data_IF_215861880336
#
_entry.id   IF_215861880336
#
_cell.length_a   1.000
_cell.length_b   1.000
_cell.length_c   1.000
_cell.angle_alpha   90.00
_cell.angle_beta   90.00
_cell.angle_gamma   90.00
#
_symmetry.space_group_name_H-M   'P 1'
#
loop_
_entity.id
_entity.type
_entity.pdbx_description
1 polymer ?
#
# COMPACT_ATOMS: atom_id res chain seq x y z
N UNK A 1 20.45 5.77 -20.61
CA UNK A 1 20.19 5.53 -19.81
C UNK A 1 20.25 6.47 -18.50
N UNK A 2 18.96 6.22 -17.76
CA UNK A 2 18.55 7.40 -17.28
C UNK A 2 18.96 7.63 -15.61
N UNK A 3 19.19 8.59 -15.04
CA UNK A 3 19.97 8.81 -13.75
C UNK A 3 19.46 8.04 -12.73
N UNK A 4 18.44 8.17 -12.70
CA UNK A 4 17.84 7.08 -11.33
C UNK A 4 18.21 5.07 -12.08
N UNK A 5 18.62 5.12 -13.20
CA UNK A 5 19.03 3.62 -13.55
C UNK A 5 20.45 3.77 -13.12
N UNK A 6 21.12 4.84 -13.28
CA UNK A 6 22.49 4.42 -12.85
C UNK A 6 23.04 5.03 -10.84
N UNK A 7 22.17 4.99 -10.54
CA UNK A 7 22.20 5.11 -8.90
C UNK A 7 21.71 3.77 -8.21
N UNK A 8 21.06 2.83 -8.84
CA UNK A 8 21.08 1.60 -8.09
C UNK A 8 19.84 1.38 -7.20
N UNK A 9 20.06 0.73 -6.01
CA UNK A 9 19.41 0.70 -4.29
C UNK A 9 19.30 2.19 -3.95
N UNK A 10 20.09 3.09 -4.16
CA UNK A 10 20.38 4.64 -3.46
C UNK A 10 18.86 5.31 -3.76
N UNK A 11 18.30 4.86 -5.22
CA UNK A 11 16.68 5.85 -5.60
C UNK A 11 15.82 4.61 -5.08
N UNK A 12 15.66 3.74 -4.61
CA UNK A 12 14.74 2.25 -4.69
C UNK A 12 13.50 3.13 -4.30
N UNK A 13 13.95 3.84 -3.08
CA UNK A 13 12.09 4.44 -2.42
C UNK A 13 11.71 5.11 -3.54
N UNK A 14 12.48 6.21 -4.02
CA UNK A 14 11.90 7.23 -4.88
C UNK A 14 11.23 6.40 -6.25
N UNK A 15 11.95 5.58 -6.37
CA UNK A 15 11.26 4.82 -8.18
C UNK A 15 10.07 4.04 -7.19
N UNK A 16 9.90 3.45 -6.28
CA UNK A 16 8.95 2.39 -6.05
C UNK A 16 7.77 3.78 -5.66
N UNK A 17 8.13 4.45 -5.10
CA UNK A 17 7.04 5.80 -4.71
C UNK A 17 6.38 6.52 -6.48
N UNK A 18 7.09 6.78 -7.04
CA UNK A 18 6.74 7.18 -8.40
C UNK A 18 5.77 5.80 -9.18
N UNK A 19 6.23 4.91 -9.18
CA UNK A 19 5.71 3.64 -9.62
C UNK A 19 4.30 2.91 -8.89
N UNK A 20 4.02 3.31 -7.68
CA UNK A 20 2.82 3.25 -6.47
C UNK A 20 1.80 4.55 -7.12
N UNK A 21 1.97 5.95 -7.07
CA UNK A 21 1.40 7.34 -7.52
C UNK A 21 0.89 6.77 -9.27
N UNK A 22 2.01 6.55 -9.82
CA UNK A 22 1.73 5.76 -11.30
C UNK A 22 0.57 5.18 -10.98
N UNK A 23 0.42 3.67 -10.67
CA UNK A 23 -0.43 2.95 -10.32
C UNK A 23 -1.75 3.31 -9.80
N UNK A 24 -1.85 4.06 -8.86
CA UNK A 24 -3.14 4.97 -8.38
C UNK A 24 -3.61 5.49 -9.38
N UNK A 25 -3.25 6.50 -9.89
CA UNK A 25 -3.06 7.52 -10.39
C UNK A 25 -4.33 6.65 -12.01
N UNK A 26 -3.64 5.96 -12.37
CA UNK A 26 -4.44 5.03 -13.31
C UNK A 26 -5.54 4.57 -13.46
N UNK A 27 -5.76 3.53 -11.80
CA UNK A 27 -6.82 3.08 -11.58
C UNK A 27 -8.09 4.10 -11.05
N UNK A 28 -7.46 5.56 -10.72
CA UNK A 28 -8.13 6.55 -10.60
C UNK A 28 -8.70 7.19 -12.07
N UNK A 29 -7.72 7.01 -12.62
CA UNK A 29 -8.97 7.62 -14.52
C UNK A 29 -9.84 6.53 -14.59
N UNK A 30 -9.27 5.18 -14.63
CA UNK A 30 -10.36 4.25 -14.99
C UNK A 30 -11.35 4.22 -14.23
N UNK A 31 -11.44 4.58 -12.61
CA UNK A 31 -13.13 4.86 -11.96
C UNK A 31 -13.70 5.97 -12.60
N UNK A 32 -13.25 7.30 -12.97
CA UNK A 32 -13.38 8.60 -13.32
C UNK A 32 -13.83 8.37 -14.88
N UNK A 33 -13.51 7.32 -15.77
CA UNK A 33 -13.78 6.99 -17.25
C UNK A 33 -15.28 6.55 -17.20
N UNK A 34 -15.47 5.85 -15.60
CA UNK A 34 -16.51 4.81 -15.70
C UNK A 34 -17.86 5.62 -15.09
N UNK A 35 -17.49 6.79 -15.08
CA UNK A 35 -18.44 7.78 -13.93
C UNK A 35 -18.66 7.27 -12.31
N UNK A 36 -17.34 6.53 -11.44
CA UNK A 36 -17.61 5.74 -10.32
C UNK A 36 -16.49 6.80 -9.85
N UNK A 37 -17.28 7.46 -8.49
CA UNK A 37 -16.89 8.01 -7.42
C UNK A 37 -16.06 7.55 -6.39
N UNK A 38 -14.95 6.75 -6.71
CA UNK A 38 -14.28 6.23 -6.10
C UNK A 38 -12.84 5.98 -5.77
N UNK A 39 -11.95 6.36 -4.65
CA UNK A 39 -10.60 6.71 -4.73
C UNK A 39 -9.99 5.24 -4.44
N UNK A 40 -8.42 4.81 -5.75
CA UNK A 40 -8.08 3.80 -5.28
C UNK A 40 -7.58 3.51 -4.05
N UNK A 41 -7.17 4.49 -3.25
CA UNK A 41 -6.84 4.83 -2.25
C UNK A 41 -7.59 3.82 -0.89
N UNK A 42 -8.96 3.69 -1.27
CA UNK A 42 -9.84 3.16 -0.31
C UNK A 42 -9.81 1.93 -0.40
N UNK A 43 -9.19 1.41 -1.35
CA UNK A 43 -9.20 -0.04 -1.67
C UNK A 43 -9.18 -1.07 -0.76
N UNK A 44 -8.65 -0.93 0.01
CA UNK A 44 -7.96 -1.55 1.47
C UNK A 44 -9.27 -1.87 2.57
N UNK A 45 -9.86 -1.06 2.52
CA UNK A 45 -10.96 -0.52 3.66
C UNK A 45 -11.93 -1.28 2.95
N UNK A 46 -12.25 -0.95 1.70
CA UNK A 46 -13.78 -1.74 1.23
C UNK A 46 -13.69 -3.47 0.61
N UNK A 47 -12.11 -3.87 0.44
CA UNK A 47 -11.70 -4.96 0.05
C UNK A 47 -12.30 -5.54 1.29
N UNK A 48 -11.96 -5.33 2.40
CA UNK A 48 -12.08 -5.59 4.14
C UNK A 48 -13.22 -6.24 4.38
N UNK A 49 -13.94 -4.44 4.21
CA UNK A 49 -14.98 -4.79 4.49
C UNK A 49 -16.15 -5.48 3.19
N UNK A 50 -15.83 -5.73 2.18
CA UNK A 50 -16.48 -6.86 1.32
C UNK A 50 -16.48 -8.33 1.84
N UNK A 51 -15.42 -8.49 2.68
CA UNK A 51 -15.33 -9.83 3.54
C UNK A 51 -15.75 -9.96 5.00
N UNK A 52 -16.04 -8.75 5.56
CA UNK A 52 -16.48 -9.18 6.79
C UNK A 52 -18.03 -7.82 7.29
N UNK A 53 -18.82 -7.79 7.75
CA UNK A 53 -19.71 -7.86 7.89
C UNK A 53 -19.36 -5.99 8.96
N UNK A 54 -18.35 -5.94 9.72
CA UNK A 54 -17.66 -4.93 10.29
C UNK A 54 -16.34 -5.15 11.11
N UNK A 55 -15.42 -4.28 10.81
CA UNK A 55 -14.02 -4.19 11.61
C UNK A 55 -13.86 -2.88 12.57
N UNK A 56 -12.70 -3.24 13.50
CA UNK A 56 -12.66 -2.07 14.28
C UNK A 56 -11.28 -1.71 13.41
N UNK A 57 -11.24 0.03 13.91
CA UNK A 57 -9.94 0.76 13.17
C UNK A 57 -8.65 0.13 13.34
N UNK A 58 -8.40 -0.49 14.72
CA UNK A 58 -7.38 -1.21 14.96
C UNK A 58 -7.27 -3.21 14.19
N UNK A 59 -8.31 -3.61 13.86
CA UNK A 59 -7.99 -4.75 12.76
C UNK A 59 -8.42 -4.33 11.24
N UNK A 60 -8.61 -2.98 11.00
CA UNK A 60 -8.22 -2.61 9.67
C UNK A 60 -7.06 -2.10 9.36
N UNK A 61 -6.05 -1.57 10.55
CA UNK A 61 -4.93 -0.66 10.45
C UNK A 61 -3.89 -2.11 10.58
N UNK A 62 -4.32 -3.27 11.35
CA UNK A 62 -3.25 -4.21 11.23
C UNK A 62 -3.38 -5.09 9.87
N UNK A 63 -4.39 -5.49 9.39
CA UNK A 63 -4.49 -6.37 8.39
C UNK A 63 -4.21 -5.32 6.35
N UNK A 64 -4.52 -3.85 6.80
CA UNK A 64 -3.75 -3.24 5.66
C UNK A 64 -2.33 -2.77 5.75
N UNK A 65 -1.81 -3.55 7.04
CA UNK A 65 -0.65 -2.92 7.69
C UNK A 65 0.33 -1.41 7.49
N UNK A 66 -1.19 -0.64 7.85
CA UNK A 66 -0.96 1.22 7.80
C UNK A 66 -0.81 1.24 9.51
N UNK A 67 -0.20 2.37 9.65
CA UNK A 67 -0.51 3.21 10.99
C UNK A 67 -1.94 3.14 11.56
N UNK A 68 -2.38 2.94 12.80
CA UNK A 68 -3.13 3.21 13.53
C UNK A 68 -3.64 4.70 13.33
N UNK A 69 -3.29 5.89 13.05
CA UNK A 69 -3.39 7.20 12.64
C UNK A 69 -4.11 7.43 11.11
N UNK A 70 -3.13 6.61 10.42
CA UNK A 70 -3.33 6.36 9.12
C UNK A 70 -4.45 5.83 8.52
N UNK A 71 -5.29 4.53 9.40
CA UNK A 71 -6.05 4.26 9.26
C UNK A 71 -7.70 4.75 9.86
N UNK A 72 -7.44 5.54 10.77
CA UNK A 72 -8.18 6.67 10.95
C UNK A 72 -8.23 7.81 10.55
N UNK A 73 -7.71 8.13 9.80
CA UNK A 73 -7.55 9.43 8.95
C UNK A 73 -8.49 9.01 7.62
N UNK A 74 -8.55 7.83 6.97
CA UNK A 74 -8.99 6.71 5.91
C UNK A 74 -10.15 6.99 6.40
N UNK A 75 -10.49 5.77 7.64
CA UNK A 75 -11.95 6.04 8.05
C UNK A 75 -12.80 7.29 8.52
N UNK A 76 -12.37 8.50 8.86
CA UNK A 76 -12.67 9.41 9.09
C UNK A 76 -13.33 10.45 7.47
N UNK A 77 -12.45 10.30 6.86
CA UNK A 77 -12.58 10.62 5.31
C UNK A 77 -13.77 9.94 4.73
N UNK A 78 -13.72 8.70 4.84
CA UNK A 78 -15.20 7.71 4.07
C UNK A 78 -16.36 7.76 4.85
N UNK A 79 -16.24 8.25 6.14
CA UNK A 79 -17.48 8.95 7.23
C UNK A 79 -18.20 10.02 6.31
N UNK A 80 -17.10 11.09 6.33
CA UNK A 80 -17.33 12.48 5.95
C UNK A 80 -18.10 12.55 4.46
N UNK A 81 -17.63 11.59 3.39
CA UNK A 81 -18.53 11.25 2.27
C UNK A 81 -19.65 10.36 2.32
N UNK A 82 -20.01 9.91 3.71
CA UNK A 82 -21.30 8.82 4.09
C UNK A 82 -21.04 7.25 3.53
N UNK A 83 -19.85 6.79 3.25
CA UNK A 83 -19.82 5.53 2.51
C UNK A 83 -19.50 4.92 3.80
N UNK A 84 -19.52 5.00 5.08
CA UNK A 84 -18.72 4.26 6.16
C UNK A 84 -19.55 4.61 7.12
N UNK A 85 -20.01 3.87 8.28
CA UNK A 85 -20.44 4.32 9.67
C UNK A 85 -19.94 3.81 10.65
N UNK A 86 -20.23 4.11 11.82
CA UNK A 86 -19.36 3.44 12.98
C UNK A 86 -20.42 2.71 13.68
N UNK A 87 -20.91 1.36 14.01
CA UNK A 87 -21.82 1.08 15.13
C UNK A 87 -20.69 0.45 16.65
N UNK A 88 -21.69 1.02 17.18
CA UNK A 88 -21.20 0.42 18.80
C UNK A 88 -21.21 -1.31 19.16
N UNK A 89 -19.75 -2.14 19.32
CA UNK A 89 -19.94 -3.35 19.42
C UNK A 89 -21.20 -3.84 20.50
N UNK A 90 -21.77 -4.92 20.45
CA UNK A 90 -22.85 -4.86 21.62
C UNK A 90 -22.67 -5.82 22.75
N UNK A 91 -20.95 -6.40 22.46
CA UNK A 91 -20.65 -7.23 23.45
C UNK A 91 -19.41 -7.14 24.35
N UNK A 92 -19.02 -5.37 23.83
CA UNK A 92 -17.93 -4.37 24.52
C UNK A 92 -18.41 -3.00 24.09
N UNK A 93 -19.07 -2.39 24.85
CA UNK A 93 -19.84 -1.08 23.91
C UNK A 93 -18.72 0.20 24.18
N UNK A 94 -16.99 -0.27 24.30
CA UNK A 94 -15.89 0.76 24.51
C UNK A 94 -15.24 0.52 22.81
N UNK A 95 -15.59 -0.78 22.09
CA UNK A 95 -15.44 -1.11 20.57
C UNK A 95 -16.28 -0.46 19.44
N UNK A 96 -15.84 0.34 18.77
CA UNK A 96 -16.46 0.90 17.92
C UNK A 96 -16.43 0.29 16.73
N UNK A 97 -16.99 -0.23 15.62
CA UNK A 97 -16.58 -1.41 14.42
C UNK A 97 -17.07 0.20 13.39
N UNK A 98 -16.37 -0.50 12.35
CA UNK A 98 -16.82 0.61 11.16
C UNK A 98 -17.41 -0.64 9.98
N UNK A 99 -18.75 -0.15 9.58
CA UNK A 99 -19.50 -1.10 8.40
C UNK A 99 -19.62 -0.25 7.03
N UNK A 100 -19.92 -0.58 6.27
CA UNK A 100 -20.64 0.13 4.92
C UNK A 100 -21.78 0.48 4.98
N UNK A 101 -22.19 1.93 4.62
CA UNK A 101 -23.56 2.38 4.62
C UNK A 101 -24.04 1.85 3.55
N UNK A 102 -25.38 1.77 3.48
CA UNK A 102 -26.38 1.88 2.21
C UNK A 102 -25.26 1.98 0.50
N UNK A 103 -25.21 3.67 1.23
CA UNK A 103 -24.62 4.18 -0.10
C UNK A 103 -23.03 3.27 -0.57
N UNK A 104 -22.68 3.05 0.47
CA UNK A 104 -20.83 2.14 0.46
C UNK A 104 -20.85 0.90 -0.38
N UNK A 105 -22.00 0.01 0.15
CA UNK A 105 -22.34 -1.17 -0.72
C UNK A 105 -23.03 -0.92 -2.20
N UNK A 106 -23.76 -0.15 -2.04
CA UNK A 106 -24.11 0.17 -3.81
C UNK A 106 -22.60 0.39 -4.73
N UNK A 107 -21.74 1.47 -4.11
CA UNK A 107 -20.63 1.92 -4.45
C UNK A 107 -19.55 0.55 -4.24
N UNK A 108 -19.70 -0.11 -3.80
CA UNK A 108 -18.84 -1.65 -3.45
C UNK A 108 -19.15 -2.05 -4.80
N UNK A 109 -20.40 -2.61 -4.94
CA UNK A 109 -21.24 -3.35 -6.08
C UNK A 109 -21.17 -2.80 -7.26
N UNK A 110 -20.35 -1.56 -7.71
CA UNK A 110 -19.86 -0.73 -9.07
C UNK A 110 -18.53 -1.16 -8.87
N UNK A 111 -17.71 -0.92 -8.01
CA UNK A 111 -16.48 -1.01 -8.19
C UNK A 111 -15.73 -2.83 -8.03
N UNK A 112 -16.53 -3.81 -7.68
CA UNK A 112 -16.49 -5.21 -7.40
C UNK A 112 -15.72 -5.43 -8.92
N UNK A 113 -16.43 -5.66 -10.25
CA UNK A 113 -16.20 -5.35 -11.31
C UNK A 113 -14.72 -5.22 -11.55
N UNK A 114 -14.81 -3.62 -11.70
CA UNK A 114 -13.11 -3.10 -11.98
C UNK A 114 -12.13 -3.84 -11.56
N UNK A 115 -12.39 -4.30 -10.44
CA UNK A 115 -11.03 -4.93 -9.74
C UNK A 115 -11.20 -6.10 -10.37
N UNK A 116 -11.77 -6.74 -10.88
CA UNK A 116 -11.18 -8.07 -11.68
C UNK A 116 -10.84 -7.44 -13.11
N UNK A 117 -11.52 -6.31 -13.45
CA UNK A 117 -10.98 -6.22 -14.60
C UNK A 117 -9.63 -5.88 -14.49
N UNK A 118 -8.97 -5.19 -13.14
CA UNK A 118 -7.77 -4.72 -13.06
C UNK A 118 -6.92 -5.80 -12.90
N UNK A 119 -7.27 -6.81 -12.21
CA UNK A 119 -6.33 -8.14 -12.28
C UNK A 119 -5.88 -8.38 -13.27
N UNK A 120 -7.67 -8.89 -14.47
CA UNK A 120 -7.09 -9.36 -15.60
C UNK A 120 -5.75 -8.37 -16.55
N UNK A 121 -6.13 -7.17 -16.23
CA UNK A 121 -5.26 -6.07 -17.43
C UNK A 121 -3.75 -5.85 -16.52
N UNK A 122 -3.36 -6.20 -14.90
CA UNK A 122 -2.11 -6.28 -14.85
C UNK A 122 -1.63 -7.67 -15.18
N UNK A 123 -2.13 -9.02 -15.08
CA UNK A 123 -2.03 -10.22 -15.82
C UNK A 123 -1.63 -10.00 -16.83
N UNK A 124 -1.78 -9.70 -18.02
CA UNK A 124 -1.95 -9.35 -19.40
C UNK A 124 -0.15 -8.38 -19.38
N UNK A 125 -0.11 -7.49 -18.34
CA UNK A 125 0.71 -6.37 -18.80
C UNK A 125 1.93 -7.34 -18.26
N UNK A 126 1.91 -7.78 -16.89
CA UNK A 126 3.08 -8.47 -16.29
C UNK A 126 4.30 -9.59 -17.13
N UNK A 127 2.86 -10.44 -17.84
CA UNK A 127 3.29 -11.51 -18.72
C UNK A 127 4.40 -11.21 -19.70
N UNK A 128 4.54 -9.56 -20.58
CA UNK A 128 4.55 -9.33 -21.27
C UNK A 128 6.29 -9.66 -21.03
N UNK A 129 6.97 -9.81 -20.54
CA UNK A 129 8.65 -10.03 -19.90
C UNK A 129 8.54 -10.31 -18.61
N UNK A 130 10.01 -11.75 -18.14
CA UNK A 130 10.39 -12.15 -16.70
C UNK A 130 10.31 -11.55 -15.86
N UNK A 131 11.17 -9.89 -16.19
CA UNK A 131 11.25 -8.91 -15.35
C UNK A 131 9.93 -8.97 -14.66
N UNK A 132 9.07 -8.49 -14.95
CA UNK A 132 7.68 -7.80 -14.90
C UNK A 132 6.89 -8.96 -13.77
N UNK A 133 6.95 -9.60 -14.83
CA UNK A 133 6.72 -11.45 -13.58
C UNK A 133 7.10 -11.41 -12.55
N UNK A 134 7.99 -10.78 -12.08
CA UNK A 134 8.97 -11.42 -11.33
C UNK A 134 8.90 -10.43 -10.01
N UNK A 135 7.70 -9.23 -10.20
CA UNK A 135 7.81 -7.73 -9.06
C UNK A 135 7.17 -8.00 -7.91
N UNK A 136 5.98 -8.74 -7.92
CA UNK A 136 5.53 -9.59 -6.58
C UNK A 136 6.83 -10.05 -5.78
N UNK A 137 7.20 -11.20 -6.39
CA UNK A 137 8.15 -12.49 -5.72
C UNK A 137 9.09 -11.26 -4.92
N UNK A 138 9.78 -10.39 -5.85
CA UNK A 138 11.04 -9.37 -5.44
C UNK A 138 10.56 -8.44 -4.53
N UNK A 139 9.40 -7.82 -4.69
CA UNK A 139 8.66 -7.00 -3.19
C UNK A 139 8.43 -7.61 -2.11
N UNK A 140 7.74 -8.95 -2.05
CA UNK A 140 7.71 -9.83 -0.82
C UNK A 140 9.34 -10.62 -0.41
N UNK A 141 10.03 -10.72 -1.14
CA UNK A 141 11.23 -10.47 -0.38
C UNK A 141 11.80 -9.79 -0.03
N UNK A 142 12.04 -8.48 -0.70
CA UNK A 142 12.79 -7.13 -0.07
C UNK A 142 11.79 -6.84 1.09
N UNK A 143 10.51 -6.95 1.78
CA UNK A 143 9.42 -6.95 2.90
C UNK A 143 10.23 -7.70 4.34
N UNK A 144 10.21 -8.83 3.68
CA UNK A 144 11.07 -10.36 4.37
C UNK A 144 12.30 -9.39 5.09
N UNK A 145 13.37 -9.25 4.11
CA UNK A 145 14.49 -8.58 4.67
C UNK A 145 14.43 -7.20 4.95
N UNK A 146 13.33 -6.70 4.89
CA UNK A 146 13.14 -4.99 5.87
C UNK A 146 12.31 -5.88 7.57
N UNK A 147 11.77 -6.78 7.56
CA UNK A 147 11.56 -7.40 8.70
C UNK A 147 12.45 -7.61 9.44
N UNK A 148 13.71 -8.69 8.89
CA UNK A 148 14.37 -9.03 10.00
C UNK A 148 15.51 -8.26 10.34
N UNK A 149 15.92 -7.14 9.31
CA UNK A 149 17.48 -6.74 9.43
C UNK A 149 16.78 -5.17 9.21
N UNK A 150 17.46 -4.26 10.27
CA UNK A 150 18.08 -3.18 10.66
C UNK A 150 18.40 -2.53 9.25
N UNK A 151 18.40 -1.65 8.12
CA UNK A 151 19.17 -1.05 7.25
C UNK A 151 19.66 0.20 7.91
N UNK A 152 19.34 0.72 8.61
CA UNK A 152 20.20 1.87 9.50
C UNK A 152 21.61 1.08 10.13
N UNK A 153 21.51 -0.23 10.84
CA UNK A 153 22.77 -0.09 11.51
C UNK A 153 23.43 -0.56 10.97
N UNK A 154 22.76 -1.78 9.25
CA UNK A 154 23.93 -1.93 8.32
C UNK A 154 24.49 -0.79 7.44
N UNK A 155 23.99 0.29 7.11
CA UNK A 155 24.43 1.66 7.02
C UNK A 155 25.64 2.22 7.93
N UNK A 156 25.16 1.88 8.99
CA UNK A 156 26.24 2.45 10.24
C UNK A 156 27.59 1.47 10.48
N UNK A 157 27.25 0.31 10.08
CA UNK A 157 28.16 -0.83 10.23
C UNK A 157 29.36 -0.72 8.90
N UNK A 158 28.71 -0.71 7.65
CA UNK A 158 29.61 -0.23 6.40
C UNK A 158 30.42 0.94 6.66
N UNK A 159 29.77 2.41 6.96
CA UNK A 159 30.50 3.22 7.20
C UNK A 159 31.31 3.63 8.06
N UNK A 160 31.39 2.40 9.04
CA UNK A 160 32.73 2.05 10.18
C UNK A 160 33.91 1.47 9.51
N UNK A 161 33.53 0.74 8.63
CA UNK A 161 34.52 0.11 8.01
C UNK A 161 35.09 1.04 7.16
N UNK A 162 34.43 1.64 6.23
CA UNK A 162 35.37 2.48 5.25
C UNK A 162 35.77 3.30 5.75
N UNK A 163 35.55 4.17 6.93
CA UNK A 163 36.31 5.53 7.73
C UNK A 163 37.28 4.76 7.98
N UNK A 164 37.85 3.19 8.83
CA UNK A 164 38.98 2.87 9.36
C UNK A 164 39.90 2.35 8.06
N UNK A 165 39.52 1.74 6.78
CA UNK A 165 40.34 1.40 6.05
C UNK A 165 40.89 2.87 5.04
N UNK A 166 40.47 4.12 4.73
CA UNK A 166 40.91 5.27 4.02
C UNK A 166 41.59 6.16 5.12
N UNK A 167 41.48 5.96 6.80
CA UNK A 167 42.44 6.17 8.01
C UNK A 167 43.84 5.50 8.12
N UNK A 168 43.73 3.88 7.28
CA UNK A 168 44.75 3.05 7.11
C UNK A 168 45.80 3.35 6.05
N UNK A 169 45.54 4.39 4.96
CA UNK A 169 45.79 4.43 3.34
C UNK A 169 46.38 5.61 3.70
N UNK A 170 45.96 6.41 4.71
CA UNK A 170 46.69 7.95 4.78
C UNK A 170 47.85 8.02 5.76
N UNK A 171 47.79 6.67 6.55
CA UNK A 171 48.96 6.94 7.61
C UNK A 171 50.10 5.80 7.05
N UNK A 172 50.43 5.75 6.16
CA UNK A 172 51.74 5.30 5.53
C UNK A 172 52.83 6.22 4.53
#
# INVERSE_FOLDING_TARGET
>A
MNLYQSLGYLVLGSRLRRLSESFLSERNRAYQNLGIDFDASWFPVFYLLSKNDALSIKELSEQTEVSHPAASQLITNLKNKNLVTSVTCTDDGRRQLVTLTDKGRNLLSDVLPVWDAVLAAMDELVARDEESSNLLPAIAAMENIFRGTSLSEKIAANLSVKLKSAHDEQGV
#
